data_IF_918873948278
#
_entry.id   IF_918873948278
#
_cell.length_a   1.000
_cell.length_b   1.000
_cell.length_c   1.000
_cell.angle_alpha   90.00
_cell.angle_beta   90.00
_cell.angle_gamma   90.00
#
_symmetry.space_group_name_H-M   'P 1'
#
loop_
_entity.id
_entity.type
_entity.pdbx_description
1 polymer ?
#
# COMPACT_ATOMS: atom_id res chain seq x y z
N UNK A 1 -16.52 -10.82 16.94
CA UNK A 1 -15.79 -10.65 15.76
C UNK A 1 -15.71 -9.02 15.39
N UNK A 2 -14.85 -8.56 15.05
CA UNK A 2 -14.51 -7.25 14.58
C UNK A 2 -14.17 -7.03 13.48
N UNK A 3 -15.08 -6.12 12.58
CA UNK A 3 -15.17 -5.69 11.32
C UNK A 3 -14.60 -4.47 11.22
N UNK A 4 -13.55 -4.45 9.90
CA UNK A 4 -13.08 -3.21 10.23
C UNK A 4 -13.50 -2.13 8.76
N UNK A 5 -14.40 -0.96 9.16
CA UNK A 5 -15.05 -0.37 7.81
C UNK A 5 -13.53 0.56 7.00
N UNK A 6 -13.64 0.15 5.79
CA UNK A 6 -12.36 0.90 5.23
C UNK A 6 -13.06 2.79 4.93
N UNK A 7 -14.46 3.12 5.01
CA UNK A 7 -14.55 4.47 5.01
C UNK A 7 -13.69 5.28 6.59
N UNK A 8 -13.09 5.97 6.05
CA UNK A 8 -12.19 7.01 7.26
C UNK A 8 -10.83 6.30 7.24
N UNK A 9 -10.56 5.72 6.61
CA UNK A 9 -8.95 4.58 5.94
C UNK A 9 -8.15 5.93 5.92
N UNK A 10 -7.43 6.15 6.77
CA UNK A 10 -5.92 7.04 5.57
C UNK A 10 -4.62 6.69 5.29
N UNK A 11 -4.16 7.02 4.51
CA UNK A 11 -2.81 6.27 4.07
C UNK A 11 -1.97 7.47 4.02
N UNK A 12 -0.86 7.08 5.03
CA UNK A 12 0.51 7.99 4.89
C UNK A 12 1.53 7.27 4.14
N UNK A 13 2.91 8.04 4.10
CA UNK A 13 3.96 7.72 3.32
C UNK A 13 5.13 8.56 4.04
N UNK A 14 5.88 7.66 4.20
CA UNK A 14 6.99 8.53 5.33
C UNK A 14 8.60 7.67 4.94
N UNK A 15 9.35 8.14 5.00
CA UNK A 15 10.71 7.85 4.44
C UNK A 15 10.91 6.32 5.35
N UNK A 16 11.60 5.23 5.12
CA UNK A 16 11.68 3.75 5.71
C UNK A 16 12.61 3.62 6.58
N UNK A 17 13.09 5.04 7.14
CA UNK A 17 14.03 4.96 8.37
C UNK A 17 13.30 5.35 9.60
N UNK A 18 11.99 5.81 9.23
CA UNK A 18 11.14 5.99 10.30
C UNK A 18 10.73 4.84 10.83
N UNK A 19 10.83 4.39 12.69
CA UNK A 19 9.88 3.98 13.36
C UNK A 19 8.81 3.20 13.32
N UNK A 20 7.88 2.53 13.03
CA UNK A 20 6.74 2.22 13.10
C UNK A 20 6.36 0.54 13.20
N UNK A 21 6.81 0.28 14.16
CA UNK A 21 7.09 -1.30 14.63
C UNK A 21 5.67 -1.34 16.07
N UNK A 22 5.62 -0.18 16.91
CA UNK A 22 4.61 -0.48 17.53
C UNK A 22 3.29 0.68 17.53
N UNK A 23 2.13 0.57 18.31
CA UNK A 23 1.13 1.56 17.91
C UNK A 23 1.55 2.84 17.78
N UNK A 24 2.01 2.80 19.08
CA UNK A 24 2.68 4.54 20.06
C UNK A 24 3.81 5.31 18.71
N UNK A 25 4.89 3.98 18.30
CA UNK A 25 5.94 4.73 17.12
C UNK A 25 4.99 4.67 15.25
N UNK A 26 3.90 4.22 15.09
CA UNK A 26 2.72 4.70 13.98
C UNK A 26 2.31 5.87 14.71
N UNK A 27 1.83 6.11 15.69
CA UNK A 27 0.93 7.30 16.13
C UNK A 27 2.12 8.61 16.31
N UNK A 28 3.23 8.07 16.43
CA UNK A 28 4.18 9.83 16.30
C UNK A 28 4.39 9.86 14.90
N UNK A 29 4.81 8.82 14.00
CA UNK A 29 5.12 8.82 12.47
C UNK A 29 3.73 9.43 11.79
N UNK A 30 2.38 9.43 11.83
CA UNK A 30 1.78 9.91 11.62
C UNK A 30 1.50 11.30 11.64
N UNK A 31 1.92 11.70 12.75
CA UNK A 31 2.05 12.83 12.95
C UNK A 31 3.02 13.94 12.14
N UNK A 32 4.05 13.98 11.28
CA UNK A 32 4.67 14.03 10.68
C UNK A 32 4.84 13.46 8.99
N UNK A 33 4.26 12.57 9.10
CA UNK A 33 4.23 11.58 7.77
C UNK A 33 3.14 12.69 6.73
N UNK A 34 3.04 12.05 5.43
CA UNK A 34 2.23 13.09 3.89
C UNK A 34 1.49 12.14 4.17
N UNK A 35 -0.03 12.45 4.29
CA UNK A 35 -1.22 11.59 3.85
C UNK A 35 -1.71 11.78 2.32
N UNK A 36 -2.18 11.15 1.80
CA UNK A 36 -2.81 10.91 0.41
C UNK A 36 -4.05 11.22 0.64
N UNK A 37 -4.21 12.87 0.25
CA UNK A 37 -5.56 12.97 0.13
C UNK A 37 -6.33 13.09 -1.39
N UNK A 38 -7.86 12.85 -0.95
CA UNK A 38 -8.84 12.93 -1.55
C UNK A 38 -8.84 11.60 -2.57
N UNK A 39 -8.38 10.74 -2.06
CA UNK A 39 -8.50 9.18 -2.60
C UNK A 39 -9.89 8.73 -2.56
N UNK A 40 -10.14 8.43 -3.95
CA UNK A 40 -11.20 7.45 -4.25
C UNK A 40 -10.96 6.17 -4.34
N UNK A 41 -10.16 5.17 -4.48
CA UNK A 41 -9.77 3.88 -4.93
C UNK A 41 -8.34 3.38 -4.35
N UNK A 42 -8.54 2.38 -3.79
CA UNK A 42 -6.76 1.87 -3.42
C UNK A 42 -6.75 0.64 -3.70
N UNK A 43 -5.92 0.04 -4.17
CA UNK A 43 -5.63 -1.55 -4.57
C UNK A 43 -5.59 -2.50 -3.48
N UNK A 44 -5.41 -3.64 -3.80
CA UNK A 44 -5.25 -4.85 -2.86
C UNK A 44 -3.87 -5.08 -2.15
N UNK A 45 -3.76 -5.01 -0.78
CA UNK A 45 -2.72 -5.65 0.30
C UNK A 45 -1.88 -7.16 0.03
N UNK A 46 -1.27 -7.71 -0.48
CA UNK A 46 -1.05 -8.68 -0.03
C UNK A 46 0.08 -9.57 -0.89
N UNK A 47 0.42 -10.79 -0.90
CA UNK A 47 1.26 -11.70 -1.71
C UNK A 47 0.28 -12.57 -2.02
N UNK A 48 1.15 -13.47 -3.10
CA UNK A 48 0.99 -14.58 -3.54
C UNK A 48 2.56 -15.24 -3.62
N UNK A 49 2.32 -16.78 -3.07
CA UNK A 49 3.32 -17.74 -3.10
C UNK A 49 2.94 -18.41 -4.75
N UNK A 50 4.32 -19.03 -4.92
CA UNK A 50 4.24 -20.21 -6.15
C UNK A 50 4.14 -21.45 -5.56
N UNK A 51 3.14 -21.81 -5.95
CA UNK A 51 2.50 -23.67 -5.67
C UNK A 51 3.16 -24.61 -6.62
N UNK A 52 4.19 -25.65 -5.97
CA UNK A 52 4.53 -26.59 -7.08
C UNK A 52 3.55 -27.83 -6.62
N UNK A 53 3.48 -28.52 -7.29
CA UNK A 53 2.83 -30.16 -6.84
C UNK A 53 3.15 -30.94 -8.07
N UNK A 54 3.50 -31.78 -6.96
CA UNK A 54 4.46 -33.61 -7.60
C UNK A 54 3.37 -34.40 -7.15
N UNK A 55 3.57 -35.62 -8.45
CA UNK A 55 2.47 -36.36 -7.97
C UNK A 55 3.23 -38.02 -8.10
N UNK A 56 2.64 -39.08 -6.83
CA UNK A 56 3.83 -40.22 -7.24
C UNK A 56 2.70 -41.35 -7.83
N UNK A 57 4.16 -41.79 -8.71
CA UNK A 57 3.27 -43.17 -9.24
C UNK A 57 2.87 -44.16 -8.63
N UNK A 58 2.64 -44.35 -7.72
CA UNK A 58 2.23 -45.36 -6.85
C UNK A 58 1.12 -45.11 -5.56
N UNK A 59 1.04 -43.82 -5.66
CA UNK A 59 -0.18 -42.94 -4.45
C UNK A 59 -1.22 -41.63 -5.49
N UNK A 60 -2.71 -41.94 -5.02
CA UNK A 60 -3.45 -40.79 -5.34
C UNK A 60 -3.17 -39.54 -5.27
N UNK A 61 -2.46 -39.36 -4.09
CA UNK A 61 -2.34 -37.85 -3.28
C UNK A 61 -1.14 -36.95 -4.24
N UNK A 62 -1.59 -36.15 -4.52
CA UNK A 62 -0.13 -34.81 -4.64
C UNK A 62 0.13 -34.06 -3.15
N UNK A 63 1.16 -33.89 -3.84
CA UNK A 63 1.90 -32.90 -2.29
C UNK A 63 2.44 -31.53 -3.50
N UNK A 64 1.87 -30.79 -2.89
CA UNK A 64 2.09 -28.91 -2.57
C UNK A 64 3.29 -28.30 -1.96
N UNK A 65 4.17 -27.81 -2.63
CA UNK A 65 5.30 -27.16 -2.00
C UNK A 65 4.92 -25.83 -2.13
N UNK A 66 4.92 -24.84 -1.23
CA UNK A 66 5.02 -23.39 -1.72
C UNK A 66 5.89 -22.81 -1.57
N UNK A 67 6.33 -21.93 -2.65
CA UNK A 67 7.61 -21.24 -2.73
C UNK A 67 7.85 -19.81 -2.38
N UNK A 68 8.56 -18.84 -2.94
CA UNK A 68 8.40 -17.45 -2.89
C UNK A 68 7.73 -16.59 -3.06
N UNK A 69 7.66 -15.58 -1.86
CA UNK A 69 6.00 -14.84 -1.96
C UNK A 69 6.23 -13.83 -3.02
N UNK A 70 4.98 -13.53 -4.23
CA UNK A 70 5.29 -12.09 -5.23
C UNK A 70 4.51 -11.49 -4.67
N UNK A 71 4.86 -10.34 -4.06
CA UNK A 71 3.59 -9.08 -4.02
C UNK A 71 2.93 -8.39 -4.74
N UNK A 72 1.91 -7.93 -4.93
CA UNK A 72 1.22 -7.16 -6.11
C UNK A 72 1.75 -5.70 -6.19
N UNK A 73 0.89 -4.95 -7.21
CA UNK A 73 0.52 -4.04 -7.46
C UNK A 73 -0.72 -3.15 -6.62
N UNK A 74 -0.51 -2.09 -6.31
CA UNK A 74 -2.07 -1.29 -5.75
C UNK A 74 -2.02 -0.22 -6.80
N UNK A 75 -2.59 -0.45 -7.68
CA UNK A 75 -3.25 1.26 -7.54
C UNK A 75 -4.13 2.15 -7.31
N UNK A 76 -3.77 3.59 -7.53
CA UNK A 76 -3.98 4.38 -6.50
C UNK A 76 -4.63 5.40 -7.50
N UNK A 77 -6.42 5.83 -7.17
CA UNK A 77 -7.09 7.18 -8.23
C UNK A 77 -7.18 7.95 -6.95
N UNK A 78 -6.87 9.51 -7.00
CA UNK A 78 -7.01 10.28 -5.98
C UNK A 78 -7.72 11.99 -7.25
N UNK A 79 -8.76 12.51 -6.59
CA UNK A 79 -8.98 13.76 -7.32
C UNK A 79 -7.58 14.16 -6.88
N UNK A 80 -7.37 15.01 -8.69
CA UNK A 80 -6.10 15.75 -8.32
C UNK A 80 -6.15 17.13 -7.90
N UNK A 81 -5.77 17.39 -7.23
CA UNK A 81 -5.39 18.80 -6.44
C UNK A 81 -4.11 19.59 -6.81
N UNK A 82 -3.86 20.69 -7.29
CA UNK A 82 -2.42 21.39 -7.91
C UNK A 82 -1.52 21.85 -6.67
N UNK A 83 -2.39 21.96 -5.43
CA UNK A 83 -1.86 22.57 -4.77
C UNK A 83 -1.57 21.64 -3.05
N UNK A 84 -1.83 20.51 -3.81
CA UNK A 84 -1.24 19.72 -2.65
C UNK A 84 -0.06 19.43 -2.47
N UNK A 85 1.04 19.85 -1.59
CA UNK A 85 2.12 19.68 -1.59
C UNK A 85 2.61 18.60 -0.16
N UNK A 86 1.66 17.51 0.05
CA UNK A 86 1.43 16.17 0.76
C UNK A 86 1.70 15.13 0.19
N UNK A 87 0.59 13.90 0.28
CA UNK A 87 0.54 12.84 -0.51
C UNK A 87 0.73 13.01 -1.71
N UNK A 88 0.60 13.55 -2.79
CA UNK A 88 0.50 13.69 -4.40
C UNK A 88 1.60 14.09 -4.25
N UNK A 89 2.15 14.85 -3.89
CA UNK A 89 3.70 15.68 -4.10
C UNK A 89 4.79 14.41 -3.74
N UNK A 90 4.93 14.00 -2.64
CA UNK A 90 5.50 13.11 -2.47
C UNK A 90 5.02 10.96 -3.37
N UNK A 91 4.14 11.31 -3.56
CA UNK A 91 3.94 10.09 -4.83
C UNK A 91 4.91 10.58 -6.24
N UNK A 92 4.93 11.47 -6.24
CA UNK A 92 5.19 11.85 -7.66
C UNK A 92 7.09 12.03 -7.25
N UNK A 93 7.20 12.66 -6.34
CA UNK A 93 8.72 12.63 -5.96
C UNK A 93 9.40 11.46 -5.55
N UNK A 94 8.94 10.22 -4.79
CA UNK A 94 9.10 8.61 -5.09
C UNK A 94 9.44 8.11 -6.19
N UNK A 95 8.12 8.42 -6.85
CA UNK A 95 8.02 7.89 -8.59
C UNK A 95 9.64 8.52 -9.55
N UNK A 96 9.78 9.73 -9.31
CA UNK A 96 10.86 10.39 -9.65
C UNK A 96 11.88 9.95 -9.50
N UNK A 97 12.55 9.73 -7.86
CA UNK A 97 13.84 9.76 -7.19
C UNK A 97 13.92 8.05 -7.22
N UNK A 98 12.81 6.97 -7.48
CA UNK A 98 12.86 5.38 -7.77
C UNK A 98 13.11 5.11 -5.56
N UNK A 99 13.05 5.98 -4.68
CA UNK A 99 12.88 5.71 -3.99
C UNK A 99 12.23 4.96 -3.42
N UNK A 100 12.45 3.97 -2.11
CA UNK A 100 11.54 3.34 -1.26
C UNK A 100 10.65 4.53 -0.22
N UNK A 101 9.52 3.73 -0.06
CA UNK A 101 9.15 4.62 1.06
C UNK A 101 8.15 3.62 2.38
N UNK A 102 7.75 4.40 3.12
CA UNK A 102 7.52 3.25 3.70
C UNK A 102 5.54 4.11 4.25
N UNK A 103 4.91 2.60 3.74
CA UNK A 103 3.43 3.24 3.88
C UNK A 103 3.15 3.09 5.19
N UNK A 104 2.39 3.90 5.71
CA UNK A 104 1.12 3.44 6.83
C UNK A 104 -0.01 3.84 6.63
N UNK A 105 -0.65 2.53 6.97
CA UNK A 105 -2.11 2.55 6.79
C UNK A 105 -3.22 2.41 8.16
N UNK A 106 -4.00 3.96 8.42
CA UNK A 106 -4.67 4.21 10.05
C UNK A 106 -5.88 3.23 9.41
N UNK A 107 -6.10 2.00 10.23
CA UNK A 107 -7.25 1.81 10.39
C UNK A 107 -8.54 2.37 11.31
N UNK A 108 -10.56 2.16 10.89
CA UNK A 108 -10.72 3.14 11.58
C UNK A 108 -11.10 2.82 12.62
N UNK A 109 -10.58 1.50 13.38
CA UNK A 109 -10.99 0.92 14.54
C UNK A 109 -9.50 0.94 15.53
N UNK A 110 -8.22 2.19 14.94
CA UNK A 110 -7.28 2.06 15.30
C UNK A 110 -6.22 1.20 15.28
N UNK A 111 -6.20 0.26 14.50
CA UNK A 111 -5.00 -0.67 14.33
C UNK A 111 -4.26 -0.21 12.87
N UNK A 112 -3.32 -0.22 12.85
CA UNK A 112 -2.21 0.36 11.59
C UNK A 112 -1.68 -1.12 11.11
N UNK A 113 -2.00 -1.04 9.66
CA UNK A 113 -1.33 -1.45 8.52
C UNK A 113 0.20 -0.50 7.86
N UNK A 114 1.48 -1.85 7.94
CA UNK A 114 2.59 -0.92 7.88
C UNK A 114 3.57 -2.06 6.74
N UNK A 115 4.03 -1.26 5.26
CA UNK A 115 4.36 -1.69 4.62
C UNK A 115 5.80 -1.01 3.68
N UNK A 116 6.54 -1.47 3.52
CA UNK A 116 7.69 -1.02 2.34
C UNK A 116 6.91 -0.97 0.81
N UNK A 117 7.15 0.54 0.26
CA UNK A 117 6.82 0.29 -1.55
C UNK A 117 7.35 1.03 -2.30
N UNK A 118 7.10 1.04 -3.21
CA UNK A 118 7.87 1.82 -4.56
C UNK A 118 7.00 2.61 -5.41
N UNK A 119 6.91 3.42 -5.87
CA UNK A 119 5.96 3.89 -6.84
C UNK A 119 6.55 3.69 -8.28
N UNK A 120 5.81 2.75 -9.13
CA UNK A 120 5.91 2.99 -10.47
C UNK A 120 5.29 3.38 -11.47
N UNK A 121 4.88 4.14 -11.28
CA UNK A 121 3.36 4.97 -11.84
C UNK A 121 2.95 6.09 -11.34
N UNK A 122 3.11 7.30 -12.20
CA UNK A 122 2.49 8.48 -11.85
C UNK A 122 2.18 9.17 -12.98
N UNK A 123 0.57 9.18 -13.39
CA UNK A 123 0.06 9.54 -14.98
C UNK A 123 -1.29 10.66 -13.82
N UNK A 124 -1.79 11.32 -15.11
CA UNK A 124 -3.16 12.01 -14.87
C UNK A 124 -3.78 11.79 -15.97
N UNK A 125 -5.20 11.75 -15.44
CA UNK A 125 -6.67 11.34 -16.63
C UNK A 125 -7.54 12.60 -16.88
N UNK A 126 -7.50 13.02 -17.79
CA UNK A 126 -8.33 14.37 -18.26
C UNK A 126 -9.86 13.21 -19.24
N UNK A 127 -11.07 13.85 -18.71
CA UNK A 127 -12.28 13.36 -18.82
C UNK A 127 -12.80 14.46 -18.93
N UNK A 128 -14.26 14.58 -19.96
CA UNK A 128 -14.28 16.00 -20.48
C UNK A 128 -15.37 15.96 -19.54
N UNK A 129 -15.81 16.90 -18.99
CA UNK A 129 -16.91 17.19 -17.69
C UNK A 129 -16.51 16.74 -16.33
N UNK A 130 -15.24 16.23 -16.37
CA UNK A 130 -14.85 15.66 -14.74
C UNK A 130 -13.42 16.12 -14.33
N UNK A 131 -13.26 16.03 -12.77
CA UNK A 131 -12.63 16.64 -12.53
C UNK A 131 -11.22 15.71 -12.78
N UNK A 132 -9.55 16.00 -13.13
CA UNK A 132 -8.92 15.32 -13.42
C UNK A 132 -8.82 14.43 -12.33
N UNK A 133 -8.03 13.19 -12.54
CA UNK A 133 -7.75 12.56 -11.80
C UNK A 133 -6.45 11.66 -11.83
N UNK A 134 -5.77 12.04 -10.40
CA UNK A 134 -4.18 11.88 -10.71
C UNK A 134 -4.57 9.64 -9.89
N UNK A 135 -3.12 9.25 -11.03
CA UNK A 135 -3.63 7.90 -10.43
C UNK A 135 -2.05 7.79 -10.59
N UNK A 136 -1.65 6.73 -9.69
CA UNK A 136 -0.10 6.44 -9.13
C UNK A 136 -0.47 4.67 -9.25
N UNK A 137 0.59 3.94 -9.45
CA UNK A 137 0.64 2.55 -9.22
C UNK A 137 1.75 2.21 -7.79
N UNK A 138 1.32 1.61 -6.97
CA UNK A 138 2.25 1.58 -6.01
C UNK A 138 2.33 -0.09 -5.57
N UNK A 139 3.88 -0.41 -5.98
CA UNK A 139 4.74 -1.48 -5.89
C UNK A 139 4.99 -1.77 -4.34
N UNK A 140 4.24 -3.36 -3.89
CA UNK A 140 4.30 -3.63 -2.62
C UNK A 140 5.48 -4.02 -2.82
N UNK A 141 7.12 -3.51 -1.58
CA UNK A 141 8.32 -4.26 -1.49
C UNK A 141 8.75 -4.92 -0.38
N UNK A 142 7.52 -5.08 0.85
CA UNK A 142 7.94 -5.96 2.14
C UNK A 142 6.15 -6.71 1.93
N UNK A 143 6.73 -7.68 3.37
CA UNK A 143 5.15 -7.71 3.29
C UNK A 143 4.60 -6.57 4.42
N UNK A 144 3.17 -7.05 4.44
CA UNK A 144 2.46 -6.08 5.54
C UNK A 144 2.19 -6.27 6.55
N UNK A 145 2.28 -5.45 7.97
CA UNK A 145 2.56 -6.12 8.71
C UNK A 145 1.45 -4.96 9.99
N UNK A 146 0.62 -6.02 10.25
CA UNK A 146 -0.50 -5.31 11.04
C UNK A 146 0.14 -4.84 12.64
N UNK A 147 -0.27 -3.75 12.93
CA UNK A 147 0.20 -2.96 14.52
C UNK A 147 -1.42 -3.34 15.53
N UNK A 148 -1.73 -4.05 16.45
CA UNK A 148 -2.26 -3.93 16.93
C UNK A 148 -2.23 -3.32 18.14
N UNK A 149 -0.90 -3.57 18.86
CA UNK A 149 -0.74 -2.76 20.64
C UNK A 149 0.19 -1.63 20.00
#
# INVERSE_FOLDING_TARGET
MAFVDSTGTDFYLVATSVAATTKAECTTAIATAKRIKNLKTFGDIGGTRTVSESKFLSADDSIKSMGSISYGNMPVECLFDSADTEGQSILKTAYSDKSERKMIIKNTDGTFTVLNVKISASMKTYNIDEFVIYKATIEQNSEAVEIIA
#
